data_IF_812029284404
#
_entry.id   IF_812029284404
#
_cell.length_a   1.000
_cell.length_b   1.000
_cell.length_c   1.000
_cell.angle_alpha   90.00
_cell.angle_beta   90.00
_cell.angle_gamma   90.00
#
_symmetry.space_group_name_H-M   'P 1'
#
loop_
_entity.id
_entity.type
_entity.pdbx_description
1 polymer ?
#
# COMPACT_ATOMS: atom_id res chain seq x y z
N UNK A 1 -49.86 -11.22 11.06
CA UNK A 1 -49.42 -10.09 9.97
C UNK A 1 -48.25 -9.32 10.39
N UNK A 2 -46.94 -9.52 10.84
CA UNK A 2 -46.10 -8.76 11.20
C UNK A 2 -45.11 -8.28 9.73
N UNK A 3 -45.32 -6.93 9.38
CA UNK A 3 -44.01 -6.39 8.68
C UNK A 3 -42.95 -6.38 9.67
N UNK A 4 -41.90 -7.24 9.13
CA UNK A 4 -40.63 -7.05 9.59
C UNK A 4 -39.87 -5.34 8.31
N UNK A 5 -39.98 -4.37 8.99
CA UNK A 5 -39.33 -3.25 8.34
C UNK A 5 -37.61 -3.80 8.25
N UNK A 6 -37.40 -3.90 7.22
CA UNK A 6 -36.07 -4.22 7.10
C UNK A 6 -35.28 -2.57 7.21
N UNK A 7 -34.76 -2.06 7.74
CA UNK A 7 -33.95 -1.11 7.83
C UNK A 7 -32.91 -1.13 6.98
N UNK A 8 -33.11 -0.77 5.68
CA UNK A 8 -31.86 -0.39 4.53
C UNK A 8 -31.46 0.40 5.20
N UNK A 9 -30.04 0.24 5.94
CA UNK A 9 -29.06 1.32 6.00
C UNK A 9 -28.46 1.59 4.63
N UNK A 10 -29.23 3.01 4.25
CA UNK A 10 -28.76 3.76 2.70
C UNK A 10 -27.38 4.21 3.44
N UNK A 11 -26.12 3.10 2.61
CA UNK A 11 -24.75 3.65 2.46
C UNK A 11 -24.79 4.78 1.94
N UNK A 12 -24.33 5.90 2.45
CA UNK A 12 -24.39 7.25 1.53
C UNK A 12 -23.34 7.63 1.15
N UNK A 13 -22.85 6.48 -0.43
CA UNK A 13 -22.15 6.88 -0.99
C UNK A 13 -21.44 7.86 -1.69
N UNK A 14 -22.17 9.19 -1.50
CA UNK A 14 -21.65 10.52 -1.55
C UNK A 14 -20.44 11.14 -0.91
N UNK A 15 -20.69 10.35 0.78
CA UNK A 15 -19.96 10.44 1.69
C UNK A 15 -18.27 10.19 1.21
N UNK A 16 -17.08 11.00 1.62
CA UNK A 16 -15.97 11.00 1.51
C UNK A 16 -15.40 10.19 2.77
N UNK A 17 -14.30 9.01 1.93
CA UNK A 17 -13.78 8.25 2.81
C UNK A 17 -12.84 8.55 4.42
N UNK A 18 -12.47 8.48 4.96
CA UNK A 18 -11.61 8.23 5.67
C UNK A 18 -10.14 9.04 5.70
N UNK A 19 -10.03 8.36 4.20
CA UNK A 19 -8.53 7.76 3.40
C UNK A 19 -8.41 9.52 2.38
N UNK A 20 -9.64 9.27 1.57
CA UNK A 20 -9.98 10.73 0.75
C UNK A 20 -10.05 11.95 1.70
N UNK A 21 -10.63 12.26 2.81
CA UNK A 21 -10.63 13.43 3.68
C UNK A 21 -8.82 13.17 4.29
N UNK A 22 -8.40 12.53 4.77
CA UNK A 22 -6.84 12.38 5.27
C UNK A 22 -6.01 12.83 4.32
N UNK A 23 -6.21 12.61 2.87
CA UNK A 23 -5.44 13.26 2.14
C UNK A 23 -5.18 14.58 1.52
N UNK A 24 -6.48 15.10 1.68
CA UNK A 24 -6.87 16.29 1.75
C UNK A 24 -6.08 17.36 2.52
N UNK A 25 -5.56 16.81 4.01
CA UNK A 25 -4.62 17.85 4.55
C UNK A 25 -3.41 18.07 4.65
N UNK A 26 -2.88 18.86 4.93
CA UNK A 26 -1.06 18.79 5.05
C UNK A 26 -0.79 17.92 4.45
N UNK A 27 -0.47 17.28 5.87
CA UNK A 27 0.12 16.15 6.16
C UNK A 27 -0.08 15.48 5.07
N UNK A 28 -1.32 14.67 4.73
CA UNK A 28 -1.71 13.75 3.99
C UNK A 28 -1.27 14.27 2.67
N UNK A 29 -1.46 15.51 2.20
CA UNK A 29 -1.36 15.97 0.79
C UNK A 29 0.57 15.64 0.44
N UNK A 30 1.44 16.28 1.72
CA UNK A 30 2.67 15.96 1.62
C UNK A 30 3.12 14.16 1.37
N UNK A 31 2.81 13.86 2.60
CA UNK A 31 2.66 11.87 1.93
C UNK A 31 2.05 11.49 0.93
N UNK A 32 0.97 11.43 0.54
CA UNK A 32 0.55 11.11 -1.12
C UNK A 32 1.26 11.59 -2.33
N UNK A 33 2.04 13.10 -2.21
CA UNK A 33 3.08 13.19 -2.98
C UNK A 33 4.05 12.60 -2.97
N UNK A 34 4.92 12.19 -1.75
CA UNK A 34 6.08 11.10 -1.60
C UNK A 34 5.49 10.02 -2.41
N UNK A 35 4.17 9.04 -1.88
CA UNK A 35 3.93 8.03 -2.54
C UNK A 35 3.54 7.89 -3.86
N UNK A 36 2.95 9.08 -4.43
CA UNK A 36 2.96 8.93 -5.81
C UNK A 36 4.57 8.77 -6.36
N UNK A 37 4.69 9.88 -5.88
CA UNK A 37 6.29 10.12 -6.56
C UNK A 37 7.19 8.85 -6.99
N UNK A 38 7.14 7.76 -5.59
CA UNK A 38 7.76 7.12 -5.57
C UNK A 38 7.20 5.87 -6.47
N UNK A 39 5.83 5.80 -6.56
CA UNK A 39 5.10 5.08 -7.33
C UNK A 39 5.44 5.04 -9.05
N UNK A 40 4.96 6.31 -9.33
CA UNK A 40 5.12 6.01 -10.49
C UNK A 40 6.43 6.78 -11.54
N UNK A 41 7.48 6.65 -10.42
CA UNK A 41 8.89 6.95 -10.77
C UNK A 41 9.48 5.44 -11.13
N UNK A 42 8.79 4.36 -10.30
CA UNK A 42 9.45 2.97 -10.54
C UNK A 42 8.26 2.15 -11.54
N UNK A 43 7.49 2.92 -12.02
CA UNK A 43 6.62 2.42 -12.97
C UNK A 43 7.12 3.12 -14.58
N UNK A 44 7.32 2.17 -15.77
CA UNK A 44 7.77 2.27 -16.92
C UNK A 44 6.07 2.62 -17.62
N UNK A 45 5.63 3.64 -18.19
CA UNK A 45 4.16 3.43 -18.50
C UNK A 45 4.15 3.48 -20.29
N UNK A 46 5.12 3.01 -20.81
CA UNK A 46 5.54 2.52 -22.18
C UNK A 46 5.53 1.17 -22.04
N UNK A 47 6.01 0.26 -21.00
CA UNK A 47 5.48 -1.48 -20.55
C UNK A 47 4.45 -1.51 -19.81
N UNK A 48 3.88 -0.81 -19.08
CA UNK A 48 2.69 -1.19 -18.01
C UNK A 48 1.35 -1.14 -18.85
N UNK A 49 1.00 -2.32 -19.19
CA UNK A 49 -0.28 -2.30 -19.82
C UNK A 49 -1.73 -2.81 -18.91
N UNK A 50 -0.77 -3.21 -17.56
CA UNK A 50 -2.03 -4.43 -16.95
C UNK A 50 -1.32 -3.95 -15.71
N UNK A 51 -2.11 -3.40 -14.63
CA UNK A 51 -1.66 -2.84 -12.89
C UNK A 51 -2.85 -3.50 -11.98
N UNK A 52 -2.48 -4.35 -11.00
CA UNK A 52 -3.53 -4.26 -9.72
C UNK A 52 -2.69 -3.66 -9.14
N UNK A 53 -3.87 -2.74 -8.04
CA UNK A 53 -4.04 -1.53 -6.67
C UNK A 53 -4.70 -2.30 -5.84
N UNK A 54 -3.98 -3.14 -5.01
CA UNK A 54 -4.10 -3.77 -3.50
C UNK A 54 -4.55 -3.12 -2.72
N UNK A 55 -5.85 -3.15 -2.05
CA UNK A 55 -6.22 -2.11 -1.18
C UNK A 55 -6.84 -1.03 -1.95
N UNK A 56 -7.23 -0.87 -2.93
CA UNK A 56 -8.01 0.05 -3.75
C UNK A 56 -8.70 1.46 -2.89
N UNK A 57 -9.21 0.72 -1.86
CA UNK A 57 -9.82 1.41 -1.24
C UNK A 57 -10.96 2.60 -2.32
N UNK A 58 -10.96 4.09 -1.97
CA UNK A 58 -11.62 5.10 -3.10
C UNK A 58 -11.29 5.34 -4.55
N UNK A 59 -9.95 4.57 -4.55
CA UNK A 59 -9.21 4.84 -5.84
C UNK A 59 -8.18 5.89 -5.86
N UNK A 60 -7.67 5.78 -4.78
CA UNK A 60 -6.07 6.34 -4.95
C UNK A 60 -4.87 6.53 -5.44
N UNK A 61 -4.47 5.25 -5.64
CA UNK A 61 -3.63 4.91 -6.70
C UNK A 61 -4.28 4.45 -8.16
N UNK A 62 -5.44 3.67 -7.81
CA UNK A 62 -6.00 3.23 -9.25
C UNK A 62 -6.57 4.62 -10.03
N UNK A 63 -6.88 5.29 -9.42
CA UNK A 63 -7.53 6.46 -10.61
C UNK A 63 -6.15 6.94 -10.93
N UNK A 64 -4.99 7.30 -10.30
CA UNK A 64 -3.64 7.66 -11.04
C UNK A 64 -2.97 6.80 -11.51
N UNK A 65 -3.56 5.78 -12.16
CA UNK A 65 -2.42 4.76 -12.91
C UNK A 65 -3.36 4.30 -14.14
N UNK A 66 -4.90 4.89 -13.98
CA UNK A 66 -5.68 4.52 -15.12
C UNK A 66 -5.39 5.62 -16.47
N UNK A 67 -5.35 4.98 -17.39
CA UNK A 67 -5.02 5.98 -18.44
C UNK A 67 -5.30 5.14 -19.40
N UNK A 68 -5.77 5.80 -20.87
CA UNK A 68 -6.09 5.22 -22.04
C UNK A 68 -5.68 3.92 -22.34
N UNK A 69 -3.99 3.92 -21.94
CA UNK A 69 -3.32 2.61 -22.38
C UNK A 69 -2.90 1.64 -21.21
N UNK A 70 -3.11 1.63 -20.36
CA UNK A 70 -3.20 0.79 -18.51
C UNK A 70 -4.80 0.21 -18.30
N UNK A 71 -4.68 -1.05 -18.09
CA UNK A 71 -6.32 -1.55 -17.46
C UNK A 71 -5.62 -1.62 -16.12
N UNK A 72 -6.24 -1.45 -14.95
CA UNK A 72 -6.56 -0.99 -14.07
C UNK A 72 -7.36 -1.60 -13.02
N UNK A 73 -6.81 -2.76 -12.46
CA UNK A 73 -7.76 -3.48 -11.69
C UNK A 73 -7.65 -3.44 -10.00
N UNK A 74 -8.18 -2.94 -9.24
CA UNK A 74 -8.26 -2.25 -8.12
C UNK A 74 -8.88 -3.64 -6.79
N UNK A 75 -8.62 -4.11 -5.76
CA UNK A 75 -9.15 -4.98 -5.10
C UNK A 75 -9.06 -4.19 -3.68
N UNK A 76 -10.16 -4.82 -3.00
CA UNK A 76 -9.92 -4.44 -1.34
C UNK A 76 -11.13 -5.25 -0.65
N UNK A 77 -11.16 -5.67 0.53
CA UNK A 77 -11.65 -6.02 1.23
C UNK A 77 -13.55 -5.19 1.66
N UNK A 78 -13.34 -4.53 1.84
CA UNK A 78 -14.35 -3.32 1.82
C UNK A 78 -15.37 -2.64 0.50
N UNK A 79 -16.28 -3.32 0.22
CA UNK A 79 -16.55 -3.62 -0.70
C UNK A 79 -17.71 -1.66 -0.59
N UNK A 80 -17.85 -1.22 0.37
CA UNK A 80 -18.45 0.15 0.19
C UNK A 80 -17.55 1.41 -0.28
N UNK A 81 -16.29 0.87 -0.22
CA UNK A 81 -15.08 2.30 -0.91
C UNK A 81 -15.28 1.84 -2.28
N UNK A 82 -15.12 0.01 -2.89
CA UNK A 82 -15.08 -0.27 -3.91
C UNK A 82 -16.24 0.50 -4.67
N UNK A 83 -17.50 0.52 -4.55
CA UNK A 83 -18.82 1.02 -4.49
C UNK A 83 -18.54 2.60 -5.24
N UNK A 84 -18.08 3.04 -3.87
CA UNK A 84 -17.39 4.60 -4.32
C UNK A 84 -16.11 4.80 -5.34
N UNK A 85 -15.12 4.27 -5.32
CA UNK A 85 -14.14 3.89 -6.13
C UNK A 85 -15.03 4.14 -7.84
N UNK A 86 -15.85 3.49 -8.02
CA UNK A 86 -17.14 2.71 -9.47
C UNK A 86 -17.51 3.84 -9.66
N UNK A 87 -18.01 4.59 -9.00
CA UNK A 87 -18.67 6.24 -8.58
C UNK A 87 -18.17 7.13 -9.31
N UNK A 88 -16.89 7.20 -9.54
CA UNK A 88 -16.02 8.02 -10.11
C UNK A 88 -15.63 8.12 -11.75
N UNK A 89 -16.43 7.34 -12.24
CA UNK A 89 -16.53 6.80 -13.82
C UNK A 89 -15.07 7.02 -14.29
N UNK A 90 -14.18 6.20 -13.49
CA UNK A 90 -13.31 6.21 -14.77
C UNK A 90 -12.38 4.57 -14.68
N UNK A 91 -12.01 4.36 -16.03
CA UNK A 91 -11.76 3.22 -16.25
C UNK A 91 -10.37 2.27 -15.13
N UNK A 92 -11.11 1.90 -14.30
CA UNK A 92 -11.18 1.16 -13.23
C UNK A 92 -11.97 -0.46 -12.89
N UNK A 93 -11.33 -1.18 -13.49
CA UNK A 93 -11.88 -2.12 -12.68
C UNK A 93 -11.75 -2.52 -11.69
N UNK A 94 -13.01 -3.08 -10.35
CA UNK A 94 -12.85 -3.18 -9.00
C UNK A 94 -13.53 -5.14 -8.43
N UNK A 95 -12.91 -5.46 -7.72
CA UNK A 95 -12.88 -6.76 -7.21
C UNK A 95 -12.76 -6.58 -5.98
N UNK A 96 -13.87 -7.10 -5.29
CA UNK A 96 -13.63 -7.56 -3.82
C UNK A 96 -13.12 -9.10 -3.50
N UNK A 97 -11.84 -8.67 -2.78
CA UNK A 97 -11.34 -9.53 -2.68
C UNK A 97 -10.12 -9.69 -1.55
N UNK A 98 -9.57 -10.32 -0.80
CA UNK A 98 -8.79 -10.40 0.46
C UNK A 98 -6.73 -10.27 -0.25
N UNK A 99 -6.25 -10.11 0.01
CA UNK A 99 -5.03 -9.86 -0.91
C UNK A 99 -4.81 -10.94 -0.63
N UNK A 100 -5.12 -11.98 0.11
CA UNK A 100 -4.11 -13.25 0.36
C UNK A 100 -5.07 -14.68 -0.44
N UNK A 101 -5.75 -13.96 -1.33
CA UNK A 101 -6.78 -15.27 -2.01
C UNK A 101 -7.06 -14.20 -3.24
N UNK A 102 -6.49 -13.36 -4.06
CA UNK A 102 -6.67 -13.23 -5.22
C UNK A 102 -7.60 -13.76 -6.55
N UNK A 103 -8.73 -13.62 -6.35
CA UNK A 103 -8.97 -14.46 -7.76
C UNK A 103 -8.98 -14.36 -9.28
N UNK A 104 -7.51 -13.95 -9.45
CA UNK A 104 -7.08 -13.84 -10.71
C UNK A 104 -6.12 -14.90 -11.02
N UNK A 105 -5.54 -15.05 -12.23
CA UNK A 105 -4.48 -15.89 -13.10
C UNK A 105 -3.39 -15.42 -12.67
N UNK A 106 -2.43 -16.23 -13.13
CA UNK A 106 -1.03 -16.37 -12.74
C UNK A 106 -0.81 -15.68 -13.80
N UNK A 107 0.52 -14.48 -13.69
CA UNK A 107 1.16 -14.09 -14.08
C UNK A 107 0.68 -12.68 -15.84
N UNK A 108 -0.18 -11.73 -14.96
CA UNK A 108 -1.32 -11.27 -15.71
C UNK A 108 -0.83 -9.67 -15.80
N UNK A 109 -0.05 -9.23 -14.58
CA UNK A 109 0.20 -7.77 -14.52
C UNK A 109 1.85 -7.85 -14.46
N UNK A 110 1.73 -6.54 -15.28
CA UNK A 110 2.59 -5.98 -15.82
C UNK A 110 3.48 -4.73 -14.48
N UNK A 111 2.44 -4.23 -12.86
CA UNK A 111 3.02 -3.85 -12.23
C UNK A 111 1.75 -3.98 -11.05
N UNK A 112 2.33 -4.59 -9.84
CA UNK A 112 1.66 -4.11 -8.48
C UNK A 112 1.95 -2.90 -7.39
N UNK A 113 1.10 -2.50 -7.40
CA UNK A 113 0.64 -1.04 -6.20
C UNK A 113 -0.04 -1.69 -5.19
N UNK A 114 0.90 -1.68 -3.55
CA UNK A 114 0.35 -2.09 -2.59
C UNK A 114 0.30 -0.79 -1.41
N UNK A 115 0.08 0.59 -1.56
CA UNK A 115 0.42 1.17 -0.76
C UNK A 115 -0.57 1.43 0.86
N UNK A 116 0.56 1.62 2.09
CA UNK A 116 -0.30 1.37 3.13
C UNK A 116 -1.57 0.37 3.56
N UNK A 117 -1.24 -0.79 2.85
CA UNK A 117 -2.27 -1.71 3.34
C UNK A 117 -1.71 -2.80 4.15
N UNK A 118 -0.25 -3.04 4.42
CA UNK A 118 0.17 -4.05 5.29
C UNK A 118 0.22 -3.80 6.25
N UNK A 119 -0.30 -3.41 6.76
CA UNK A 119 -0.36 -3.02 8.49
C UNK A 119 -1.96 -3.64 8.70
N UNK A 120 -2.88 -3.34 7.75
CA UNK A 120 -4.01 -4.07 8.17
C UNK A 120 -3.84 -6.12 7.38
N UNK A 121 -2.78 -6.76 7.23
CA UNK A 121 -2.92 -8.08 6.64
C UNK A 121 -1.81 -8.94 7.79
N UNK A 122 -2.49 -9.61 8.47
CA UNK A 122 -1.71 -10.30 9.38
C UNK A 122 -0.68 -11.24 8.79
N UNK A 123 -1.14 -12.23 7.62
CA UNK A 123 -0.18 -13.16 7.13
C UNK A 123 0.08 -12.51 5.63
N UNK A 124 1.09 -11.57 6.15
CA UNK A 124 1.86 -11.07 4.92
C UNK A 124 2.67 -11.78 4.21
N UNK A 125 2.89 -13.12 4.50
CA UNK A 125 3.65 -13.96 3.58
C UNK A 125 2.54 -14.40 2.61
N UNK A 126 1.14 -15.08 2.69
CA UNK A 126 0.68 -15.06 1.63
C UNK A 126 -0.17 -13.99 1.14
N UNK A 127 -0.09 -13.28 1.37
CA UNK A 127 -0.51 -11.76 0.49
C UNK A 127 0.51 -11.73 -0.60
N UNK A 128 1.83 -11.51 -0.03
CA UNK A 128 3.09 -11.78 -1.17
C UNK A 128 3.31 -12.86 -2.36
N UNK A 129 2.76 -13.79 -1.47
CA UNK A 129 2.80 -15.06 -2.58
C UNK A 129 1.86 -14.95 -3.49
N UNK A 130 0.59 -14.04 -3.21
CA UNK A 130 -0.46 -13.80 -4.46
C UNK A 130 -0.13 -12.76 -5.16
N UNK A 131 0.68 -11.74 -4.80
CA UNK A 131 1.36 -10.74 -5.29
C UNK A 131 2.55 -11.27 -6.44
N UNK A 132 3.11 -12.30 -6.11
CA UNK A 132 4.39 -12.83 -7.00
C UNK A 132 3.94 -13.54 -7.89
N UNK A 133 2.86 -14.85 -7.33
CA UNK A 133 1.77 -15.28 -8.42
C UNK A 133 1.44 -14.65 -9.73
N UNK A 134 0.50 -13.69 -9.17
CA UNK A 134 -0.35 -12.99 -10.33
C UNK A 134 0.94 -11.70 -10.82
N UNK A 135 1.89 -11.48 -10.62
CA UNK A 135 2.91 -10.39 -10.92
C UNK A 135 3.73 -11.48 -12.51
N UNK A 136 3.76 -10.78 -13.66
CA UNK A 136 4.91 -11.44 -14.27
C UNK A 136 6.27 -11.31 -14.08
N UNK A 137 6.82 -12.54 -14.17
CA UNK A 137 8.57 -12.24 -14.42
C UNK A 137 9.26 -10.97 -14.62
N UNK A 138 9.89 -10.08 -13.70
CA UNK A 138 10.65 -9.40 -13.90
C UNK A 138 9.77 -7.95 -14.05
N UNK A 139 8.22 -7.67 -13.11
CA UNK A 139 7.69 -6.70 -13.05
C UNK A 139 7.46 -6.41 -11.82
N UNK A 140 7.37 -5.04 -11.28
CA UNK A 140 7.48 -4.44 -10.09
C UNK A 140 6.52 -4.74 -8.70
N UNK A 141 7.05 -4.79 -8.31
CA UNK A 141 5.57 -4.83 -6.51
C UNK A 141 6.08 -3.29 -6.14
N UNK A 142 5.30 -2.44 -5.50
CA UNK A 142 5.77 -1.29 -5.25
C UNK A 142 4.38 -1.21 -3.89
N UNK A 143 5.61 -0.89 -3.14
CA UNK A 143 4.40 -1.82 -1.41
C UNK A 143 5.17 -0.41 -0.53
N UNK A 144 4.39 -0.33 0.61
CA UNK A 144 4.96 0.63 1.88
C UNK A 144 4.16 -0.16 3.30
N UNK A 145 4.79 0.19 4.00
CA UNK A 145 4.52 -0.54 5.28
C UNK A 145 5.01 0.76 6.81
N UNK A 146 4.29 0.66 7.91
CA UNK A 146 4.49 0.96 8.98
C UNK A 146 5.68 0.30 9.79
N UNK A 147 7.13 1.21 9.78
CA UNK A 147 8.63 0.50 10.58
C UNK A 147 8.22 0.22 11.86
N UNK A 148 7.69 -0.95 12.76
CA UNK A 148 7.88 -1.30 14.28
C UNK A 148 9.34 -0.68 15.07
N UNK A 149 9.80 -1.24 13.92
CA UNK A 149 11.43 -0.66 15.10
C UNK A 149 11.57 0.15 15.02
N UNK A 150 11.09 1.35 14.02
CA UNK A 150 11.53 3.07 14.23
C UNK A 150 11.23 3.48 15.30
N UNK A 151 12.25 4.62 15.93
CA UNK A 151 11.82 5.55 16.96
C UNK A 151 10.26 6.19 17.64
N UNK A 152 9.79 6.72 16.38
CA UNK A 152 8.19 7.22 15.95
C UNK A 152 6.89 5.92 16.08
N UNK A 153 7.58 4.28 16.15
CA UNK A 153 6.70 3.75 16.27
C UNK A 153 6.69 3.34 17.72
N UNK A 154 8.10 3.30 18.25
CA UNK A 154 8.07 2.59 19.63
C UNK A 154 7.68 3.62 20.69
N UNK A 155 6.91 5.49 20.38
CA UNK A 155 6.65 6.33 20.87
C UNK A 155 4.91 5.99 20.65
N UNK A 156 4.67 5.45 19.79
CA UNK A 156 3.57 5.56 19.69
C UNK A 156 3.00 3.94 20.25
N UNK A 157 3.60 3.34 20.67
CA UNK A 157 3.39 2.01 21.60
C UNK A 157 3.18 2.47 22.82
N UNK A 158 3.24 3.39 23.22
CA UNK A 158 3.24 4.21 24.98
C UNK A 158 1.57 4.80 24.89
N UNK A 159 1.28 4.62 23.67
CA UNK A 159 -0.30 5.14 23.20
C UNK A 159 -0.93 4.23 22.70
N UNK A 160 -0.76 3.26 23.17
CA UNK A 160 -1.53 1.66 22.22
C UNK A 160 -1.39 1.40 21.51
N UNK A 161 -1.11 2.01 20.00
CA UNK A 161 -0.66 2.51 18.51
C UNK A 161 0.44 1.78 18.19
N UNK A 162 0.36 0.69 17.58
CA UNK A 162 1.51 -0.21 16.84
C UNK A 162 1.46 -0.56 15.75
N UNK A 163 2.45 -0.69 14.76
CA UNK A 163 2.51 -0.93 13.65
C UNK A 163 3.23 -2.74 13.77
N UNK A 164 2.56 -3.18 12.46
CA UNK A 164 2.43 -4.83 12.53
C UNK A 164 4.15 -5.39 12.11
N UNK A 165 4.46 -4.45 10.70
CA UNK A 165 5.41 -5.33 10.56
C UNK A 165 6.94 -4.46 10.88
N UNK A 166 8.04 -5.45 11.46
CA UNK A 166 9.24 -4.71 10.92
C UNK A 166 10.04 -4.31 9.64
N UNK A 167 10.78 -3.79 9.74
CA UNK A 167 11.93 -3.71 8.68
C UNK A 167 12.00 -5.03 7.94
N UNK A 168 13.36 -5.08 9.18
CA UNK A 168 13.75 -6.72 8.74
C UNK A 168 12.63 -8.01 8.14
N UNK A 169 11.68 -8.09 9.05
CA UNK A 169 10.55 -9.22 8.82
C UNK A 169 10.01 -8.55 7.44
N UNK A 170 9.47 -7.94 6.83
CA UNK A 170 9.16 -7.32 5.46
C UNK A 170 10.18 -7.33 4.77
N UNK A 171 11.62 -7.58 4.66
CA UNK A 171 12.37 -7.45 3.82
C UNK A 171 12.92 -9.02 3.52
N UNK A 172 13.04 -10.22 4.77
CA UNK A 172 12.92 -11.12 4.98
C UNK A 172 11.90 -11.95 3.86
N UNK A 173 10.78 -11.57 4.41
CA UNK A 173 9.89 -12.28 3.69
C UNK A 173 9.70 -11.65 2.59
N UNK A 174 10.05 -10.66 1.63
CA UNK A 174 10.06 -10.00 0.05
C UNK A 174 11.16 -11.39 -0.04
N UNK A 175 12.34 -11.24 0.59
CA UNK A 175 13.84 -12.43 -0.17
C UNK A 175 12.93 -13.98 -0.03
N UNK A 176 12.44 -14.59 0.46
CA UNK A 176 11.61 -15.49 0.61
C UNK A 176 10.79 -16.40 -0.27
N UNK A 177 9.71 -15.07 -0.74
CA UNK A 177 9.03 -14.83 -1.65
C UNK A 177 9.49 -14.98 -3.03
N UNK A 178 10.81 -14.64 -3.35
CA UNK A 178 11.46 -14.44 -4.41
C UNK A 178 11.64 -13.40 -4.98
N UNK A 179 10.92 -12.15 -4.65
CA UNK A 179 11.39 -10.98 -4.91
C UNK A 179 12.85 -9.93 -4.63
N UNK A 180 13.36 -9.25 -5.73
CA UNK A 180 14.64 -8.87 -5.12
C UNK A 180 14.17 -7.39 -4.98
N UNK A 181 14.83 -6.58 -3.77
CA UNK A 181 14.54 -5.64 -3.97
C UNK A 181 15.94 -4.55 -4.64
N UNK A 182 14.97 -4.02 -5.26
CA UNK A 182 15.44 -2.87 -6.39
C UNK A 182 15.75 -1.59 -6.05
N UNK A 183 14.98 -1.26 -4.70
CA UNK A 183 14.69 0.37 -4.54
C UNK A 183 14.21 0.55 -3.11
N UNK A 184 14.40 1.17 -1.89
CA UNK A 184 13.93 1.25 -0.63
C UNK A 184 13.89 2.98 -0.71
N UNK A 185 12.93 3.19 0.14
CA UNK A 185 13.03 5.02 0.94
C UNK A 185 12.13 5.26 2.15
N UNK A 186 12.69 5.65 3.38
CA UNK A 186 12.38 5.93 4.12
C UNK A 186 11.22 7.36 4.21
N UNK A 187 10.64 7.63 4.27
CA UNK A 187 9.41 8.68 4.48
C UNK A 187 8.57 8.67 6.29
N UNK A 188 7.61 9.82 6.04
CA UNK A 188 6.91 10.04 7.25
C UNK A 188 7.70 10.11 8.98
N UNK A 189 8.90 11.04 8.63
CA UNK A 189 9.58 11.23 9.77
C UNK A 189 9.40 12.16 10.64
N UNK A 190 8.27 13.22 9.92
CA UNK A 190 7.50 14.27 10.57
C UNK A 190 7.00 13.82 11.99
N UNK A 191 6.36 14.82 12.79
CA UNK A 191 5.84 13.98 14.40
C UNK A 191 4.87 14.63 14.18
N UNK A 192 3.77 14.50 13.09
CA UNK A 192 2.35 14.82 12.85
C UNK A 192 1.80 13.26 12.40
N UNK A 193 0.21 13.34 12.56
CA UNK A 193 -0.39 12.41 11.92
C UNK A 193 -0.89 12.75 10.39
N UNK A 194 -1.19 11.89 10.11
CA UNK A 194 -1.85 11.97 8.33
C UNK A 194 -2.58 12.78 8.53
N UNK A 195 -3.36 12.54 8.90
CA UNK A 195 -4.77 13.95 9.29
C UNK A 195 -4.69 15.16 9.78
N UNK A 196 -3.32 15.53 10.34
CA UNK A 196 -2.58 16.98 10.61
C UNK A 196 -2.59 18.30 9.64
N UNK A 197 -3.32 19.34 10.00
CA UNK A 197 -2.85 20.56 8.72
C UNK A 197 -2.10 21.48 9.77
N UNK A 198 -1.23 20.75 10.47
CA UNK A 198 -0.12 21.92 11.44
C UNK A 198 0.72 23.18 10.10
N UNK A 199 0.76 23.97 10.17
CA UNK A 199 1.66 24.88 9.21
C UNK A 199 3.26 24.94 8.59
N UNK A 200 3.36 23.65 9.93
CA UNK A 200 4.83 23.36 10.14
C UNK A 200 5.31 22.33 8.82
N UNK A 201 4.03 21.66 8.49
CA UNK A 201 4.76 20.49 7.40
C UNK A 201 5.36 20.89 6.77
N UNK A 202 5.04 22.49 5.82
CA UNK A 202 6.17 22.39 4.59
C UNK A 202 7.36 22.97 4.64
N UNK A 203 8.01 23.67 6.40
CA UNK A 203 9.21 23.59 6.75
C UNK A 203 9.77 22.00 7.01
N UNK A 204 9.00 21.49 7.69
CA UNK A 204 9.80 20.19 8.06
C UNK A 204 10.55 19.24 7.39
N UNK A 205 9.45 19.36 6.57
CA UNK A 205 9.59 18.21 5.10
C UNK A 205 11.21 18.80 3.77
N UNK A 206 11.20 20.67 4.11
CA UNK A 206 12.88 20.77 3.80
C UNK A 206 13.82 20.56 4.39
N UNK A 207 13.30 20.34 5.86
CA UNK A 207 14.35 19.66 6.47
C UNK A 207 14.55 18.14 6.76
N UNK A 208 13.81 17.32 6.66
CA UNK A 208 13.91 16.22 5.81
C UNK A 208 14.16 15.36 5.00
N UNK A 209 14.33 16.43 3.97
CA UNK A 209 15.18 16.37 2.33
C UNK A 209 16.25 16.76 2.49
N UNK A 210 16.47 17.85 3.28
CA UNK A 210 17.96 18.36 3.33
C UNK A 210 19.17 17.09 4.53
N UNK A 211 18.30 16.68 5.68
CA UNK A 211 18.93 15.74 6.11
C UNK A 211 18.89 14.23 5.28
N UNK A 212 18.58 14.03 4.17
CA UNK A 212 18.40 12.93 3.39
C UNK A 212 17.75 11.71 3.89
N UNK A 213 17.16 12.14 5.26
CA UNK A 213 16.54 10.74 5.64
C UNK A 213 15.82 9.60 4.76
N UNK A 214 15.48 10.17 3.98
CA UNK A 214 15.10 9.31 3.03
C UNK A 214 15.92 7.88 2.36
N UNK A 215 17.14 7.65 2.68
CA UNK A 215 18.34 7.11 2.59
C UNK A 215 18.53 5.84 3.72
N UNK A 216 18.01 6.48 5.09
CA UNK A 216 17.79 5.56 6.46
C UNK A 216 16.62 4.63 6.08
N UNK A 217 15.82 4.09 5.41
CA UNK A 217 14.54 3.14 5.33
C UNK A 217 14.49 2.20 6.90
N UNK A 218 15.48 1.51 7.15
CA UNK A 218 15.54 0.85 8.26
C UNK A 218 14.89 1.32 9.36
N UNK A 219 15.47 2.83 9.65
CA UNK A 219 15.01 3.69 10.82
C UNK A 219 13.99 4.51 10.48
N UNK A 220 13.42 4.51 9.65
CA UNK A 220 12.35 5.78 9.46
C UNK A 220 11.10 4.81 9.58
N UNK A 221 10.14 5.95 9.95
CA UNK A 221 8.64 5.34 10.71
C UNK A 221 7.72 4.78 9.37
N UNK A 222 7.87 4.73 8.35
CA UNK A 222 7.26 4.34 7.08
C UNK A 222 8.32 4.00 6.12
N UNK A 223 8.16 3.31 5.60
CA UNK A 223 9.14 2.56 4.34
C UNK A 223 8.27 2.60 3.01
N UNK A 224 8.66 2.68 2.13
CA UNK A 224 8.25 2.21 0.37
C UNK A 224 9.44 1.70 -0.21
N UNK A 225 9.13 0.52 -0.80
CA UNK A 225 10.10 -0.35 -1.55
C UNK A 225 9.39 -0.93 -3.10
N UNK A 226 10.17 -1.04 -3.56
CA UNK A 226 9.97 -1.37 -5.04
C UNK A 226 10.83 -2.26 -5.22
N UNK A 227 10.01 -3.78 -5.18
CA UNK A 227 10.37 -4.78 -5.49
C UNK A 227 10.17 -5.54 -6.98
N UNK A 228 10.96 -6.66 -7.87
CA UNK A 228 10.95 -7.12 -8.77
C UNK A 228 10.64 -8.48 -8.17
N UNK A 229 9.82 -9.04 -9.48
CA UNK A 229 9.62 -10.62 -9.22
C UNK A 229 10.83 -11.21 -9.78
N UNK A 230 11.72 -12.19 -9.15
CA UNK A 230 12.83 -12.71 -10.20
C UNK A 230 12.02 -14.07 -10.90
N UNK A 231 12.64 -14.47 -12.06
CA UNK A 231 12.65 -15.64 -12.17
C UNK A 231 13.01 -17.15 -11.01
N UNK A 232 13.79 -16.63 -10.19
CA UNK A 232 13.37 -17.28 -9.54
C UNK A 232 12.53 -18.42 -8.70
N UNK A 233 12.35 -19.38 -8.48
CA UNK A 233 11.18 -20.34 -7.79
C UNK A 233 10.55 -20.35 -6.03
N UNK A 234 9.59 -19.78 -6.32
CA UNK A 234 9.45 -19.65 -4.67
C UNK A 234 9.84 -20.82 -3.84
N UNK A 235 10.28 -20.63 -2.86
CA UNK A 235 10.86 -21.37 -1.79
C UNK A 235 9.70 -22.18 -0.91
N UNK A 236 9.41 -23.31 -1.30
CA UNK A 236 8.36 -23.78 -0.45
C UNK A 236 8.19 -23.62 0.79
N UNK A 237 7.36 -23.65 1.38
CA UNK A 237 7.14 -23.02 3.15
C UNK A 237 7.58 -21.86 3.35
N UNK A 238 6.98 -20.53 3.16
CA UNK A 238 7.43 -19.42 3.24
C UNK A 238 6.68 -19.20 4.62
N UNK A 239 7.22 -19.32 5.59
CA UNK A 239 6.81 -19.03 6.68
C UNK A 239 7.70 -17.64 7.25
N UNK A 240 7.03 -16.57 6.92
CA UNK A 240 7.27 -15.16 7.93
C UNK A 240 7.36 -14.66 8.93
N UNK A 241 6.56 -15.91 9.80
CA UNK A 241 6.24 -15.38 11.47
C UNK A 241 7.25 -15.85 12.41
N UNK A 242 8.31 -16.61 11.86
CA UNK A 242 8.99 -17.22 13.04
C UNK A 242 9.89 -15.28 13.07
N UNK A 243 9.70 -15.32 14.53
CA UNK A 243 10.32 -13.96 15.42
C UNK A 243 12.05 -14.61 15.04
N UNK A 244 12.43 -13.69 14.67
CA UNK A 244 13.91 -13.49 15.27
C UNK A 244 14.11 -13.07 16.58
N UNK A 245 14.47 -14.63 17.18
CA UNK A 245 15.02 -14.77 18.62
C UNK A 245 16.43 -14.49 18.28
N UNK A 246 16.69 -13.03 18.53
CA UNK A 246 17.88 -12.75 19.02
C UNK A 246 17.81 -11.03 19.32
#
# INVERSE_FOLDING_TARGET
>A
MGKTSEVRLEINLSEETHWEKAAKTRMGKYLTRMETNFVFKSIDPSRTRTIMDVGAEAGRFSLLAANDQAMVIGIDLDSHSLKRLKLKNQPVHIIQADARKVPLKDEVFDAIIMIEVLDYIVELNKALVECYRTLKVNAPLLLSFGNKSSLKSKLREFRGKSYTHSYKGVMQCLSKTGFVVARKMGYNWLPFGRTSENILVPFLARVEKLFALKRIPSLSPWVLVHAVKSDKPLVDDVDCSRKAIY
#
